data_IF_997188604288
#
_entry.id   IF_997188604288
#
_cell.length_a   1.000
_cell.length_b   1.000
_cell.length_c   1.000
_cell.angle_alpha   90.00
_cell.angle_beta   90.00
_cell.angle_gamma   90.00
#
_symmetry.space_group_name_H-M   'P 1'
#
loop_
_entity.id
_entity.type
_entity.pdbx_description
1 polymer ?
#
# COMPACT_ATOMS: atom_id res chain seq x y z
N UNK A 1 11.81 -32.06 -17.09
CA UNK A 1 11.47 -30.99 -17.55
C UNK A 1 10.91 -30.33 -16.77
N UNK A 2 12.11 -29.25 -16.07
CA UNK A 2 12.31 -28.12 -15.06
C UNK A 2 11.80 -27.58 -15.67
N UNK A 3 10.65 -26.92 -15.64
CA UNK A 3 9.94 -25.63 -16.11
C UNK A 3 10.34 -24.55 -15.14
N UNK A 4 11.56 -24.04 -15.99
CA UNK A 4 12.14 -22.97 -15.05
C UNK A 4 11.43 -21.38 -15.60
N UNK A 5 10.27 -21.06 -14.84
CA UNK A 5 9.78 -19.95 -14.94
C UNK A 5 9.83 -19.32 -14.05
N UNK A 6 10.72 -18.81 -13.87
CA UNK A 6 11.01 -17.81 -13.10
C UNK A 6 10.69 -16.76 -13.82
N UNK A 7 9.26 -16.63 -13.41
CA UNK A 7 8.33 -14.70 -14.28
C UNK A 7 9.20 -13.73 -12.76
N UNK A 8 9.40 -12.72 -13.60
CA UNK A 8 10.09 -11.54 -12.98
C UNK A 8 9.11 -10.24 -13.04
N UNK A 9 9.51 -9.63 -11.68
CA UNK A 9 7.89 -8.44 -11.89
C UNK A 9 8.92 -7.25 -12.89
N UNK A 10 10.10 -7.65 -13.54
CA UNK A 10 10.69 -6.69 -14.39
C UNK A 10 9.93 -7.27 -15.81
N UNK A 11 10.04 -8.33 -16.20
CA UNK A 11 9.17 -8.81 -17.63
C UNK A 11 7.53 -8.27 -17.33
N UNK A 12 7.30 -8.42 -16.60
CA UNK A 12 5.49 -7.57 -16.49
C UNK A 12 5.76 -5.79 -16.66
N UNK A 13 6.80 -5.66 -15.98
CA UNK A 13 6.53 -3.86 -16.22
C UNK A 13 7.28 -3.53 -17.79
N UNK A 14 8.27 -4.30 -18.39
CA UNK A 14 8.65 -4.45 -19.67
C UNK A 14 7.37 -4.66 -20.72
N UNK A 15 6.56 -5.75 -20.49
CA UNK A 15 5.23 -5.95 -21.32
C UNK A 15 4.40 -5.03 -21.34
N UNK A 16 4.54 -3.73 -20.68
CA UNK A 16 3.53 -2.74 -21.22
C UNK A 16 2.63 -2.55 -20.33
N UNK A 17 2.96 -3.12 -19.27
CA UNK A 17 1.84 -2.48 -18.21
C UNK A 17 2.27 -1.09 -17.82
N UNK A 18 3.40 -0.74 -17.79
CA UNK A 18 3.51 1.28 -17.82
C UNK A 18 2.71 1.82 -18.70
N UNK A 19 1.37 2.02 -18.74
CA UNK A 19 0.77 2.89 -19.54
C UNK A 19 1.30 3.97 -19.60
N UNK A 20 1.34 4.66 -20.85
CA UNK A 20 1.95 6.11 -21.62
C UNK A 20 3.53 5.91 -21.27
N UNK A 21 4.32 5.24 -21.18
CA UNK A 21 5.87 5.37 -21.36
C UNK A 21 6.51 5.88 -20.13
N UNK A 22 5.63 6.22 -18.88
CA UNK A 22 6.25 6.73 -17.63
C UNK A 22 7.63 5.52 -17.24
N UNK A 23 8.28 5.97 -16.07
CA UNK A 23 9.15 5.42 -15.56
C UNK A 23 8.42 4.86 -14.49
N UNK A 24 8.89 3.72 -14.11
CA UNK A 24 7.91 3.00 -12.89
C UNK A 24 8.61 3.69 -11.42
N UNK A 25 7.55 4.04 -10.96
CA UNK A 25 7.48 4.63 -9.32
C UNK A 25 7.73 3.66 -8.42
N UNK A 26 6.25 2.66 -8.04
CA UNK A 26 6.05 1.71 -7.63
C UNK A 26 5.45 0.59 -8.24
N UNK A 27 4.94 -0.55 -6.95
CA UNK A 27 4.07 -1.54 -7.56
C UNK A 27 3.83 -2.14 -6.08
N UNK A 28 2.53 -2.82 -6.59
CA UNK A 28 2.37 -3.97 -5.23
C UNK A 28 2.07 -5.46 -5.82
N UNK A 29 2.42 -6.12 -5.56
CA UNK A 29 2.66 -7.21 -5.85
C UNK A 29 1.65 -8.46 -6.15
N UNK A 30 0.71 -8.02 -4.98
CA UNK A 30 -0.45 -9.43 -4.53
C UNK A 30 -1.60 -8.69 -4.45
N UNK A 31 -1.59 -8.13 -4.61
CA UNK A 31 -2.97 -7.01 -4.62
C UNK A 31 -2.81 -5.87 -3.48
N UNK A 32 -4.00 -5.26 -3.36
CA UNK A 32 -3.85 -3.88 -2.57
C UNK A 32 -3.94 -4.11 -1.32
N UNK A 33 -3.99 -5.38 -0.65
CA UNK A 33 -3.23 -5.90 0.49
C UNK A 33 -1.70 -5.93 0.98
N UNK A 34 -1.56 -5.99 -0.27
CA UNK A 34 -0.01 -6.09 0.21
C UNK A 34 0.75 -4.74 0.29
N UNK A 35 2.18 -5.19 1.11
CA UNK A 35 3.04 -4.28 0.89
C UNK A 35 3.38 -4.25 -0.54
N UNK A 36 3.86 -2.36 -0.71
CA UNK A 36 4.40 -1.90 -2.21
C UNK A 36 5.70 -2.35 -1.81
N UNK A 37 5.91 -2.55 -3.51
CA UNK A 37 7.48 -2.54 -4.12
C UNK A 37 8.13 -1.69 -4.41
N UNK A 38 8.88 -1.10 -4.47
CA UNK A 38 9.77 -0.41 -5.40
C UNK A 38 10.69 -0.77 -6.61
N UNK A 39 11.07 0.16 -7.14
CA UNK A 39 11.94 -0.19 -8.99
C UNK A 39 12.69 -1.20 -8.91
N UNK A 40 13.72 -1.17 -7.17
CA UNK A 40 14.70 -2.01 -6.86
C UNK A 40 14.26 -3.00 -6.89
N UNK A 41 13.56 -4.14 -6.43
CA UNK A 41 12.44 -5.03 -6.53
C UNK A 41 11.98 -5.53 -8.05
N UNK A 42 12.09 -5.18 -8.84
CA UNK A 42 11.97 -5.51 -9.99
C UNK A 42 12.26 -7.21 -10.32
N UNK A 43 13.83 -7.18 -9.69
CA UNK A 43 14.07 -8.41 -9.83
C UNK A 43 14.00 -9.76 -9.41
N UNK A 44 12.87 -9.53 -8.06
CA UNK A 44 12.76 -10.24 -7.41
C UNK A 44 11.41 -11.61 -7.88
N UNK A 45 11.60 -12.74 -7.91
CA UNK A 45 10.88 -13.79 -8.99
C UNK A 45 9.69 -13.55 -7.77
N UNK A 46 8.46 -13.88 -9.18
CA UNK A 46 7.14 -14.05 -9.17
C UNK A 46 6.75 -15.47 -8.42
N UNK A 47 6.94 -15.41 -7.18
CA UNK A 47 6.73 -16.72 -6.33
C UNK A 47 6.69 -16.33 -4.54
N UNK A 48 5.68 -17.32 -4.16
CA UNK A 48 5.28 -16.98 -2.84
C UNK A 48 6.09 -16.46 -1.95
N UNK A 49 7.31 -17.70 -1.93
CA UNK A 49 8.54 -17.49 -0.81
C UNK A 49 9.11 -16.31 -0.71
N UNK A 50 9.35 -16.07 -2.12
CA UNK A 50 10.12 -14.83 -2.60
C UNK A 50 9.55 -13.97 -2.25
N UNK A 51 8.49 -13.94 -3.00
CA UNK A 51 7.92 -12.18 -2.19
C UNK A 51 7.57 -12.24 -0.96
N UNK A 52 7.52 -13.51 0.18
CA UNK A 52 7.14 -13.43 0.99
C UNK A 52 9.01 -12.72 2.16
N UNK A 53 9.70 -13.13 1.44
CA UNK A 53 11.57 -13.02 2.07
C UNK A 53 11.51 -11.12 1.65
N UNK A 54 10.84 -10.54 0.66
CA UNK A 54 11.03 -9.30 0.63
C UNK A 54 10.09 -8.43 1.70
N UNK A 55 9.63 -9.12 2.37
CA UNK A 55 8.16 -8.50 3.53
C UNK A 55 7.23 -8.51 2.58
N UNK A 56 6.45 -8.78 1.61
CA UNK A 56 5.63 -8.56 1.17
C UNK A 56 5.01 -10.12 0.75
N UNK A 57 3.91 -9.90 -0.22
CA UNK A 57 2.62 -11.52 -0.55
C UNK A 57 1.92 -11.29 -1.89
N UNK A 58 2.61 -12.79 -2.63
CA UNK A 58 2.21 -12.67 -4.08
C UNK A 58 0.64 -12.33 -3.94
N UNK A 59 -0.16 -12.99 -2.84
CA UNK A 59 -1.76 -12.83 -2.70
C UNK A 59 -2.16 -13.34 -3.73
N UNK A 60 -2.98 -12.44 -4.19
CA UNK A 60 -4.12 -13.22 -5.40
C UNK A 60 -3.34 -12.86 -7.09
N UNK A 61 -1.89 -12.58 -6.93
CA UNK A 61 -1.37 -12.19 -8.23
C UNK A 61 -1.94 -11.21 -8.79
N UNK A 62 -2.67 -10.12 -8.23
CA UNK A 62 -3.12 -8.85 -9.20
C UNK A 62 -1.70 -8.21 -8.65
N UNK A 63 -1.60 -7.30 -9.68
CA UNK A 63 -0.49 -6.62 -9.71
C UNK A 63 -0.97 -5.26 -10.07
N UNK A 64 -0.85 -4.17 -9.05
CA UNK A 64 -1.06 -2.66 -9.51
C UNK A 64 0.37 -1.85 -9.66
N UNK A 65 0.63 -1.52 -10.46
CA UNK A 65 1.90 -0.61 -10.87
C UNK A 65 1.25 0.96 -11.10
N UNK A 66 2.58 1.66 -10.17
CA UNK A 66 2.34 3.08 -10.84
C UNK A 66 3.51 3.72 -11.10
N UNK A 67 2.90 4.53 -12.00
CA UNK A 67 4.08 5.24 -13.15
C UNK A 67 4.28 6.99 -11.63
N UNK A 68 5.52 7.54 -12.69
CA UNK A 68 6.25 8.46 -11.90
C UNK A 68 4.93 9.61 -11.71
N UNK A 69 3.82 9.68 -12.87
CA UNK A 69 2.52 10.54 -12.64
C UNK A 69 1.90 10.33 -11.52
N UNK A 70 1.76 9.23 -11.01
CA UNK A 70 1.24 8.90 -9.90
C UNK A 70 0.61 9.29 -8.70
N UNK A 71 0.26 9.96 -7.64
CA UNK A 71 0.10 10.55 -6.56
C UNK A 71 0.13 9.07 -4.94
N UNK A 72 1.54 8.66 -4.83
CA UNK A 72 0.83 7.37 -3.95
C UNK A 72 0.07 8.11 -2.46
N UNK A 73 -0.09 9.22 -2.38
CA UNK A 73 -0.81 9.16 -1.42
C UNK A 73 -2.25 9.28 -2.02
N UNK A 74 -2.99 9.83 -3.03
CA UNK A 74 -3.86 9.17 -3.58
C UNK A 74 -4.52 7.82 -3.52
N UNK A 75 -3.36 7.19 -4.14
CA UNK A 75 -3.49 5.63 -4.68
C UNK A 75 -3.92 5.31 -3.20
N UNK A 76 -3.01 5.55 -2.23
CA UNK A 76 -2.77 4.80 -0.33
C UNK A 76 -4.25 5.73 -0.03
N UNK A 77 -5.15 6.21 -0.31
CA UNK A 77 -6.13 6.99 -0.07
C UNK A 77 -7.56 6.10 -0.55
N UNK A 78 -7.42 6.10 -1.96
CA UNK A 78 -8.32 4.87 -2.26
C UNK A 78 -8.56 4.03 -2.10
N UNK A 79 -7.10 2.67 -1.59
CA UNK A 79 -6.67 1.49 -1.04
C UNK A 79 -7.41 1.72 0.33
N UNK A 80 -7.27 2.55 1.05
CA UNK A 80 -7.89 3.06 2.53
C UNK A 80 -9.35 2.91 2.23
N UNK A 81 -10.22 3.83 1.83
CA UNK A 81 -11.37 3.71 1.58
C UNK A 81 -11.94 2.59 1.13
N UNK A 82 -11.53 2.05 0.16
CA UNK A 82 -11.81 0.63 -0.48
C UNK A 82 -11.99 -0.17 0.86
N UNK A 83 -11.20 -0.73 1.95
CA UNK A 83 -11.18 -1.63 2.91
C UNK A 83 -12.34 -0.56 4.22
N UNK A 84 -12.10 0.37 3.96
CA UNK A 84 -13.68 1.56 5.19
C UNK A 84 -14.54 0.86 4.66
N UNK A 85 -14.84 0.68 3.25
CA UNK A 85 -16.20 0.42 2.98
C UNK A 85 -16.92 -1.09 3.14
N UNK A 86 -15.40 -1.85 2.27
CA UNK A 86 -15.44 -3.53 2.72
C UNK A 86 -15.45 -4.45 3.98
N UNK A 87 -15.30 -3.45 5.41
CA UNK A 87 -15.03 -3.61 6.95
C UNK A 87 -16.80 -4.20 7.08
N UNK A 88 -17.12 -5.38 7.55
CA UNK A 88 -18.19 -6.13 8.13
C UNK A 88 -19.02 -5.21 9.28
N UNK A 89 -17.93 -4.49 9.56
CA UNK A 89 -18.11 -4.08 11.37
C UNK A 89 -18.28 -4.61 12.70
N UNK A 90 -17.90 -6.00 12.12
CA UNK A 90 -17.55 -6.74 13.37
C UNK A 90 -16.63 -6.78 14.73
N UNK A 91 -15.54 -6.40 13.99
CA UNK A 91 -13.77 -6.25 15.10
C UNK A 91 -13.90 -4.57 14.99
N UNK A 92 -13.99 -4.24 16.41
CA UNK A 92 -13.44 -2.99 16.48
C UNK A 92 -12.12 -2.06 15.81
N UNK A 93 -10.85 -3.09 16.03
CA UNK A 93 -9.75 -2.23 15.08
C UNK A 93 -10.09 -2.26 13.52
N UNK A 94 -10.89 -2.98 13.18
CA UNK A 94 -11.07 -2.74 11.59
C UNK A 94 -12.09 -1.94 11.23
N UNK A 95 -13.02 -1.90 12.05
CA UNK A 95 -14.92 -1.16 11.75
C UNK A 95 -13.82 0.56 12.27
N UNK A 96 -13.51 0.66 13.41
CA UNK A 96 -13.25 1.97 13.26
C UNK A 96 -11.81 2.56 12.99
N UNK A 97 -10.92 1.40 13.18
CA UNK A 97 -9.65 2.22 12.38
C UNK A 97 -9.48 2.37 11.14
N UNK A 98 -10.03 1.66 10.27
CA UNK A 98 -10.31 1.57 9.13
C UNK A 98 -11.46 2.93 8.24
N UNK A 99 -11.98 3.44 9.21
CA UNK A 99 -12.63 4.79 8.91
C UNK A 99 -12.29 6.11 9.45
N UNK A 100 -11.38 5.74 10.66
CA UNK A 100 -10.38 6.54 11.08
C UNK A 100 -9.30 7.11 9.99
N UNK A 101 -8.30 6.10 9.21
CA UNK A 101 -7.32 6.01 8.66
C UNK A 101 -8.11 6.48 7.46
N UNK A 102 -9.37 6.59 6.84
CA UNK A 102 -9.90 6.93 5.42
C UNK A 102 -10.09 8.30 5.49
N UNK A 103 -9.99 8.57 6.80
CA UNK A 103 -10.75 10.25 7.04
C UNK A 103 -9.59 11.23 7.26
N UNK A 104 -8.63 10.10 7.83
CA UNK A 104 -7.16 11.52 7.58
C UNK A 104 -6.22 11.68 6.28
N UNK A 105 -6.51 10.16 5.87
CA UNK A 105 -6.21 10.38 4.60
C UNK A 105 -6.84 11.23 3.51
N UNK A 106 -7.66 11.11 3.38
CA UNK A 106 -9.07 12.13 2.95
C UNK A 106 -8.53 13.35 3.31
N UNK A 107 -8.35 13.82 4.17
CA UNK A 107 -7.39 15.34 4.32
C UNK A 107 -6.01 15.84 4.09
N UNK A 108 -5.32 14.93 4.19
CA UNK A 108 -3.93 14.96 3.64
C UNK A 108 -4.30 14.88 2.07
N UNK A 109 -5.03 14.16 1.35
CA UNK A 109 -5.27 14.77 -0.37
C UNK A 109 -5.95 15.88 -0.46
N UNK A 110 -7.02 16.16 0.06
CA UNK A 110 -7.68 17.39 -0.29
C UNK A 110 -7.77 18.32 0.28
N UNK A 111 -6.81 18.77 1.39
CA UNK A 111 -6.51 19.95 2.11
C UNK A 111 -7.08 19.75 3.60
N UNK A 112 -6.52 20.14 4.45
CA UNK A 112 -6.84 19.95 5.78
C UNK A 112 -5.78 19.41 6.68
N UNK A 113 -5.03 18.29 5.61
CA UNK A 113 -4.06 17.61 6.77
C UNK A 113 -2.88 18.31 7.30
N UNK A 114 -1.97 17.71 8.34
CA UNK A 114 -1.17 17.71 9.15
C UNK A 114 -0.58 17.11 9.00
N UNK A 115 1.18 17.72 9.30
CA UNK A 115 2.24 16.20 9.31
C UNK A 115 2.17 16.00 10.55
N UNK A 116 1.47 16.02 11.83
CA UNK A 116 1.05 15.36 12.82
C UNK A 116 0.45 13.74 12.46
N UNK A 117 -0.44 14.09 10.87
CA UNK A 117 -1.25 12.99 10.50
C UNK A 117 -0.44 11.83 10.42
N UNK A 118 0.62 12.09 9.61
CA UNK A 118 1.22 10.81 9.17
C UNK A 118 1.99 9.61 10.28
N UNK A 119 2.17 10.80 11.36
CA UNK A 119 2.67 9.50 12.69
C UNK A 119 1.43 8.89 13.61
N UNK A 120 0.11 9.87 13.27
CA UNK A 120 -1.01 9.49 13.72
C UNK A 120 -1.74 8.13 13.05
N UNK A 121 -1.23 7.93 11.50
CA UNK A 121 -1.31 6.71 10.72
C UNK A 121 -0.75 5.70 11.51
N UNK A 122 -0.01 5.98 11.38
CA UNK A 122 1.45 4.78 11.69
C UNK A 122 1.21 4.17 12.92
N UNK A 123 0.32 5.18 14.00
CA UNK A 123 -0.24 4.90 15.50
C UNK A 123 -1.80 4.13 15.41
N UNK A 124 -2.33 4.37 14.33
CA UNK A 124 -3.27 3.79 13.97
C UNK A 124 -3.16 2.07 13.30
N UNK A 125 -2.07 2.05 12.28
CA UNK A 125 -1.95 1.26 11.89
C UNK A 125 -1.78 0.00 12.70
N UNK A 126 -0.75 0.43 13.94
CA UNK A 126 -0.15 -0.26 14.73
C UNK A 126 -1.24 -0.69 15.79
N UNK A 127 -2.25 -0.32 16.43
CA UNK A 127 -3.99 -0.48 16.54
C UNK A 127 -4.29 -1.72 16.17
N UNK A 128 -4.21 -1.24 14.64
CA UNK A 128 -4.88 -2.21 13.63
C UNK A 128 -3.97 -3.64 13.61
N UNK A 129 -2.99 -3.87 13.64
CA UNK A 129 -1.99 -4.64 13.18
C UNK A 129 -0.75 -4.34 14.15
N UNK A 130 -0.32 -4.80 15.42
CA UNK A 130 0.84 -4.25 15.91
C UNK A 130 2.13 -5.10 15.52
N UNK A 131 3.33 -4.15 15.67
CA UNK A 131 4.18 -4.03 15.32
C UNK A 131 4.70 -3.67 13.74
N UNK A 132 3.94 -3.49 12.83
CA UNK A 132 3.75 -3.14 11.47
C UNK A 132 4.69 -3.62 10.69
N UNK A 133 4.99 -4.98 11.18
CA UNK A 133 6.07 -6.03 9.90
C UNK A 133 4.87 -6.99 9.28
N UNK A 134 5.49 -7.42 8.22
CA UNK A 134 4.92 -8.84 7.52
C UNK A 134 5.73 -10.39 8.27
N UNK A 135 4.90 -11.42 8.20
CA UNK A 135 3.33 -10.75 8.30
C UNK A 135 2.72 -10.26 9.33
N UNK A 136 2.17 -9.59 8.94
CA UNK A 136 0.75 -8.74 10.16
C UNK A 136 0.37 -9.45 10.78
N UNK A 137 0.53 -8.87 12.50
CA UNK A 137 -0.31 -9.54 13.25
C UNK A 137 -1.94 -9.85 13.39
N UNK A 138 -2.37 -10.58 13.24
CA UNK A 138 -3.95 -10.81 13.27
C UNK A 138 -4.76 -10.23 14.77
N UNK A 139 -5.65 -9.32 14.62
CA UNK A 139 -6.29 -8.84 15.64
C UNK A 139 -7.35 -8.84 15.97
N UNK A 140 -8.11 -9.65 14.29
CA UNK A 140 -9.69 -9.37 14.33
C UNK A 140 -10.06 -10.99 13.70
N UNK A 141 -10.70 -11.60 13.24
CA UNK A 141 -11.46 -12.48 13.34
C UNK A 141 -10.92 -12.78 11.62
N UNK A 142 -11.19 -11.35 10.76
CA UNK A 142 -10.78 -12.30 9.38
C UNK A 142 -8.97 -11.15 9.39
N UNK A 143 -8.66 -12.02 8.01
CA UNK A 143 -7.43 -10.99 7.67
C UNK A 143 -7.66 -9.93 7.11
N UNK A 144 -9.02 -9.05 7.46
CA UNK A 144 -9.17 -7.89 6.27
C UNK A 144 -8.52 -6.79 7.20
N UNK A 145 -8.57 -6.83 8.77
CA UNK A 145 -8.19 -5.52 9.66
C UNK A 145 -6.86 -5.51 9.05
N UNK A 146 -5.80 -6.77 9.61
CA UNK A 146 -4.24 -6.44 9.25
C UNK A 146 -4.06 -6.62 8.11
N UNK A 147 -5.02 -6.19 7.11
CA UNK A 147 -4.77 -5.89 5.14
C UNK A 147 -4.41 -4.74 5.30
N UNK A 148 -5.14 -3.84 6.32
CA UNK A 148 -5.28 -2.25 5.66
C UNK A 148 -3.65 -1.15 6.35
N UNK A 149 -3.33 -1.91 7.66
CA UNK A 149 -2.18 -1.56 7.89
C UNK A 149 -0.49 -1.86 7.14
N UNK A 150 -0.92 -3.20 6.10
CA UNK A 150 0.35 -3.53 5.71
C UNK A 150 0.42 -2.66 3.84
N UNK A 151 -0.37 -2.26 3.21
CA UNK A 151 -0.08 -1.22 2.49
C UNK A 151 0.02 0.25 2.64
N UNK A 152 -0.84 0.73 3.58
CA UNK A 152 -1.10 1.86 4.14
C UNK A 152 1.12 2.46 4.77
N UNK A 153 1.31 1.13 5.43
CA UNK A 153 2.27 1.26 6.04
C UNK A 153 3.56 1.42 5.27
N UNK A 154 3.47 0.59 4.50
CA UNK A 154 4.50 0.62 3.25
C UNK A 154 4.64 1.69 2.46
N UNK A 155 3.32 2.28 1.89
CA UNK A 155 3.24 3.43 0.88
C UNK A 155 3.98 4.59 1.97
N UNK A 156 3.46 5.41 2.95
CA UNK A 156 3.81 5.91 3.81
C UNK A 156 5.86 5.79 4.06
N UNK A 157 6.04 4.53 4.42
CA UNK A 157 7.85 4.69 4.63
C UNK A 157 8.59 4.60 3.35
N UNK A 158 7.94 4.88 2.17
CA UNK A 158 8.34 4.71 0.66
C UNK A 158 8.54 5.92 0.09
N UNK A 159 7.32 7.07 0.85
CA UNK A 159 7.10 8.07 0.05
C UNK A 159 6.31 9.34 1.27
N UNK A 160 7.05 9.32 1.89
CA UNK A 160 6.86 9.86 3.24
C UNK A 160 7.18 11.49 3.09
N UNK A 161 7.90 11.61 1.90
CA UNK A 161 8.51 13.51 1.58
C UNK A 161 7.21 13.61 1.14
N UNK A 162 6.29 13.03 0.14
CA UNK A 162 4.95 13.12 -0.78
C UNK A 162 4.16 13.30 0.54
N UNK A 163 3.76 12.37 1.06
CA UNK A 163 3.03 12.88 2.59
C UNK A 163 3.45 14.06 3.28
N UNK A 164 4.53 14.28 3.25
CA UNK A 164 5.08 16.07 4.03
C UNK A 164 4.28 16.85 3.01
N UNK A 165 4.82 16.79 1.75
CA UNK A 165 4.36 17.66 0.97
C UNK A 165 2.95 18.12 0.79
N UNK A 166 2.47 16.76 0.80
CA UNK A 166 0.60 16.85 1.07
C UNK A 166 -0.03 18.04 2.14
N UNK A 167 0.46 17.39 3.02
CA UNK A 167 0.31 17.89 4.76
C UNK A 167 0.49 19.69 4.61
N UNK A 168 1.91 19.90 3.88
CA UNK A 168 2.46 21.11 3.47
C UNK A 168 2.09 22.30 2.77
N UNK A 169 1.35 21.56 1.60
CA UNK A 169 0.75 22.12 0.67
C UNK A 169 -0.70 22.27 0.44
N UNK A 170 -1.52 21.86 1.30
CA UNK A 170 -2.84 21.86 1.63
C UNK A 170 -3.95 20.82 0.89
N UNK A 171 -3.13 19.61 0.24
CA UNK A 171 -3.27 18.93 -0.41
C UNK A 171 -2.83 18.09 -0.91
N UNK A 172 -3.03 17.55 -2.64
CA UNK A 172 -2.28 16.97 -3.47
C UNK A 172 -2.21 17.89 -4.85
N UNK A 173 -0.32 17.96 -5.01
CA UNK A 173 -0.02 18.69 -5.94
C UNK A 173 0.15 18.04 -7.44
N UNK A 174 -0.44 16.89 -7.54
CA UNK A 174 -0.29 16.43 -8.97
C UNK A 174 -1.86 16.46 -9.46
N UNK A 175 -1.23 16.98 -10.78
CA UNK A 175 -2.18 17.34 -11.85
C UNK A 175 -3.23 16.20 -12.05
#
# INVERSE_FOLDING_TARGET
MCIRDSFFFGDLASGGALVRGGKLKAFIPGGVSAPWFGPDQLDVPLGQDEVANQASMLGSGSIVVFDEATCPVRAAWRITKFFSRESCGQCTPCREGSGWLERIMYRLEHGGGRIEDIDLLLDLCDNISPGLLWPPQQTTICVLGPSIPSSIHSAIKMFRDEFVAHATNDGCTYA
#
